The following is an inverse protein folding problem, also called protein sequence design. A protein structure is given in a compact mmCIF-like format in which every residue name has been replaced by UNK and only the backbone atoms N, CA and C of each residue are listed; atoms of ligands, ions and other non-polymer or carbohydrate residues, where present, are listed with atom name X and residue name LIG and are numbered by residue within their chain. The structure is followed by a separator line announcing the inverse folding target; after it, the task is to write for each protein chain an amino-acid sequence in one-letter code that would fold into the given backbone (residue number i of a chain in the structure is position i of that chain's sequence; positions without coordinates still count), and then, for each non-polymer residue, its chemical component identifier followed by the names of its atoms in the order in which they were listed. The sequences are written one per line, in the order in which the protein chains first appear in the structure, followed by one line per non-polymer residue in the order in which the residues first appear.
data_IF_360302997969
#
_entry.id   IF_360302997969
#
_cell.length_a   1.000
_cell.length_b   1.000
_cell.length_c   1.000
_cell.angle_alpha   90.00
_cell.angle_beta   90.00
_cell.angle_gamma   90.00
#
_symmetry.space_group_name_H-M   'P 1'
#
loop_
_entity.id
_entity.type
_entity.pdbx_description
1 polymer ?
#
# COMPACT_ATOMS: atom_id res chain seq x y z
N UNK A 1 11.50 8.04 3.93
CA UNK A 1 11.12 8.78 2.74
C UNK A 1 9.50 8.23 1.78
N UNK A 2 9.70 7.34 0.80
CA UNK A 2 8.34 6.85 0.66
C UNK A 2 7.81 5.98 1.31
N UNK A 3 8.93 5.05 1.91
CA UNK A 3 8.33 3.71 2.99
C UNK A 3 7.82 4.21 4.73
N UNK A 4 8.00 5.84 4.56
CA UNK A 4 7.65 6.65 6.37
C UNK A 4 6.97 6.83 5.91
N UNK A 5 6.04 7.49 4.76
CA UNK A 5 4.77 7.72 3.86
C UNK A 5 4.05 7.03 3.70
N UNK A 6 4.46 5.52 3.58
CA UNK A 6 3.78 4.50 3.04
C UNK A 6 3.23 3.58 5.10
N UNK A 7 4.24 3.74 5.91
CA UNK A 7 4.06 3.64 7.44
C UNK A 7 2.61 4.20 7.74
N UNK A 8 2.68 5.80 7.30
CA UNK A 8 1.51 6.91 7.79
C UNK A 8 -0.15 6.50 7.20
N UNK A 9 0.23 6.22 5.86
CA UNK A 9 -0.86 5.58 5.06
C UNK A 9 -1.91 4.78 6.03
N UNK A 10 -0.48 3.89 5.94
CA UNK A 10 -0.95 2.41 6.65
C UNK A 10 -1.50 2.33 8.15
N UNK A 11 -1.02 3.09 8.44
CA UNK A 11 -1.98 3.51 9.97
C UNK A 11 -3.31 4.50 9.83
N UNK A 12 -3.34 5.32 8.78
CA UNK A 12 -4.22 5.93 8.69
C UNK A 12 -5.66 5.45 7.77
N UNK A 13 -5.31 4.24 7.06
CA UNK A 13 -6.43 3.95 6.02
C UNK A 13 -7.15 2.44 6.49
N UNK A 14 -5.42 1.63 6.89
CA UNK A 14 -5.57 0.13 7.19
C UNK A 14 -5.59 -0.04 9.05
N UNK A 15 -5.49 1.26 9.78
CA UNK A 15 -5.73 0.86 11.29
C UNK A 15 -4.30 -0.10 11.98
N UNK A 16 -3.55 -0.13 11.11
CA UNK A 16 -1.76 -0.88 11.42
C UNK A 16 -1.05 -0.01 12.25
N UNK A 17 -0.78 -0.45 13.02
CA UNK A 17 0.68 -0.01 14.05
C UNK A 17 1.84 -0.34 12.97
N UNK A 18 2.74 0.89 13.14
CA UNK A 18 3.91 1.05 12.44
C UNK A 18 4.94 -0.13 12.80
N UNK A 19 4.76 -0.85 14.41
CA UNK A 19 5.29 -1.81 14.63
C UNK A 19 5.06 -3.10 14.13
N UNK A 20 4.27 -3.03 13.51
CA UNK A 20 3.37 -4.19 13.00
C UNK A 20 3.54 -4.30 11.70
N UNK A 21 3.59 -3.12 11.21
CA UNK A 21 4.29 -3.52 9.43
C UNK A 21 5.62 -4.23 9.06
N UNK A 22 5.48 -5.59 8.53
CA UNK A 22 6.52 -6.02 7.55
C UNK A 22 5.94 -5.98 6.32
N UNK A 23 7.23 -5.16 5.51
CA UNK A 23 7.16 -5.11 4.09
C UNK A 23 7.01 -6.24 3.61
N UNK A 24 7.72 -7.54 4.10
CA UNK A 24 7.98 -8.78 3.51
C UNK A 24 7.05 -9.66 3.71
N UNK A 25 5.91 -9.00 4.32
CA UNK A 25 4.61 -9.38 4.71
C UNK A 25 3.36 -9.41 3.91
N UNK A 26 2.75 -10.49 3.50
CA UNK A 26 1.58 -10.30 2.52
C UNK A 26 0.46 -9.35 3.26
N UNK A 27 0.16 -8.34 3.05
CA UNK A 27 -1.16 -7.74 2.97
C UNK A 27 -2.18 -8.35 3.19
N UNK A 28 -2.53 -9.52 2.92
CA UNK A 28 -3.64 -10.30 3.53
C UNK A 28 -3.60 -10.85 4.88
N UNK A 29 -2.51 -11.13 5.37
CA UNK A 29 -2.01 -11.98 6.81
C UNK A 29 -2.54 -10.41 7.44
N UNK A 30 -2.49 -9.55 7.35
CA UNK A 30 -2.91 -8.41 8.20
C UNK A 30 -4.72 -8.05 8.46
N UNK A 31 -5.71 -8.75 8.20
CA UNK A 31 -7.01 -9.08 8.11
C UNK A 31 -7.71 -7.87 7.71
N UNK A 32 -6.79 -7.53 7.07
CA UNK A 32 -7.19 -6.28 5.95
C UNK A 32 -8.19 -6.85 4.48
N UNK A 33 -9.35 -6.09 4.42
CA UNK A 33 -10.25 -6.66 3.48
C UNK A 33 -9.97 -5.76 2.20
N UNK A 34 -10.78 -5.90 1.19
CA UNK A 34 -10.36 -5.38 -0.02
C UNK A 34 -10.59 -3.83 -0.54
N UNK A 35 -12.01 -3.69 0.43
CA UNK A 35 -12.19 -2.36 0.49
C UNK A 35 -11.14 -1.60 1.27
N UNK A 36 -10.27 -1.98 2.26
CA UNK A 36 -9.80 -1.68 2.93
C UNK A 36 -8.55 -1.17 2.08
N UNK A 37 -7.80 -2.38 1.19
CA UNK A 37 -6.90 -2.33 0.14
C UNK A 37 -6.97 -1.06 -1.03
N UNK A 38 -8.39 -0.92 -1.53
CA UNK A 38 -8.98 0.14 -2.42
C UNK A 38 -8.63 1.23 -1.61
N UNK A 39 -9.49 1.47 -0.34
CA UNK A 39 -8.62 2.87 -0.07
C UNK A 39 -7.59 3.40 0.35
N UNK A 40 -6.99 2.11 0.64
CA UNK A 40 -5.43 2.64 0.45
C UNK A 40 -4.70 2.66 -0.64
N UNK A 41 -5.09 2.31 -1.65
CA UNK A 41 -4.47 2.31 -3.09
C UNK A 41 -5.43 3.65 -3.73
N UNK A 42 -6.15 3.95 -3.50
CA UNK A 42 -6.77 5.54 -4.01
C UNK A 42 -5.94 6.70 -2.96
N UNK A 43 -6.10 6.36 -1.73
CA UNK A 43 -4.69 7.28 -1.02
C UNK A 43 -3.22 7.51 -1.59
N UNK A 44 -2.69 6.32 -2.32
CA UNK A 44 -1.66 6.57 -3.12
C UNK A 44 -1.11 7.77 -4.24
N UNK A 45 -2.35 6.74 -5.03
CA UNK A 45 -2.85 7.64 -6.25
C UNK A 45 -2.92 8.48 -6.28
N UNK A 46 -3.66 9.54 -4.87
CA UNK A 46 -3.46 10.74 -4.53
C UNK A 46 -2.65 11.03 -4.36
N UNK A 47 -1.79 10.82 -3.23
CA UNK A 47 -0.82 11.07 -2.58
C UNK A 47 0.65 11.92 -4.19
N UNK A 48 0.84 10.63 -4.85
CA UNK A 48 1.57 10.58 -5.83
C UNK A 48 1.51 11.16 -7.07
N UNK A 49 0.35 11.44 -7.22
CA UNK A 49 -0.41 11.83 -8.51
C UNK A 49 -0.31 10.34 -9.77
N UNK A 50 -0.52 9.71 -9.70
CA UNK A 50 -0.33 8.44 -10.32
C UNK A 50 -1.33 7.39 -10.21
N UNK A 51 -1.50 6.67 -11.32
CA UNK A 51 -2.85 5.81 -11.50
C UNK A 51 -2.27 4.35 -11.48
N UNK A 52 -2.64 3.34 -10.76
CA UNK A 52 -2.32 1.96 -10.94
C UNK A 52 -3.78 1.47 -12.06
N UNK A 53 -3.15 0.50 -13.14
CA UNK A 53 -4.10 -0.35 -13.50
C UNK A 53 -4.65 -1.87 -12.61
N UNK A 54 -5.71 -2.33 -13.09
CA UNK A 54 -6.21 -3.46 -12.57
C UNK A 54 -5.13 -4.61 -12.06
N UNK A 55 -4.33 -4.55 -13.56
CA UNK A 55 -3.63 -5.54 -13.89
C UNK A 55 -2.45 -5.52 -12.14
N UNK A 56 -1.90 -4.34 -12.37
CA UNK A 56 -1.05 -4.04 -11.51
C UNK A 56 -1.19 -4.04 -9.71
N UNK A 57 -2.59 -3.91 -10.07
CA UNK A 57 -3.22 -3.98 -7.97
C UNK A 57 -3.48 -5.44 -8.03
N UNK A 58 -3.52 -6.28 -9.06
CA UNK A 58 -3.56 -7.77 -8.68
C UNK A 58 -2.17 -8.40 -8.20
N UNK A 59 -1.50 -7.65 -9.07
CA UNK A 59 0.27 -8.22 -8.50
C UNK A 59 0.51 -7.95 -6.89
N UNK A 60 -0.24 -6.96 -6.43
CA UNK A 60 0.16 -6.75 -5.34
C UNK A 60 -0.02 -7.38 -3.77
N UNK A 61 0.81 -8.17 -3.66
CA UNK A 61 0.69 -9.05 -2.06
C UNK A 61 1.53 -8.46 -1.25
N UNK A 62 2.17 -7.26 -0.86
CA UNK A 62 3.10 -7.10 0.11
C UNK A 62 3.44 -5.62 -0.02
N UNK A 63 3.56 -4.75 0.99
CA UNK A 63 3.61 -3.07 1.35
C UNK A 63 5.26 -3.20 0.41
N UNK A 64 5.67 -4.22 -0.09
CA UNK A 64 7.26 -3.94 -0.71
C UNK A 64 6.93 -3.69 -2.42
N UNK A 65 5.99 -4.20 -2.41
CA UNK A 65 5.50 -4.33 -3.96
C UNK A 65 4.51 -3.09 -4.16
N UNK A 66 4.28 -2.52 -3.96
CA UNK A 66 3.49 -1.25 -3.37
C UNK A 66 4.30 0.07 -3.38
N UNK A 67 5.66 -0.33 -3.10
CA UNK A 67 6.75 0.80 -3.16
C UNK A 67 7.35 0.60 -4.52
N UNK A 68 7.40 -0.30 -4.75
CA UNK A 68 8.36 -0.93 -6.40
C UNK A 68 7.47 0.27 -7.05
N UNK A 69 5.99 -0.64 -7.03
CA UNK A 69 5.14 0.26 -8.12
C UNK A 69 5.18 1.57 -8.17
N UNK A 70 4.99 2.33 -6.88
CA UNK A 70 5.20 3.60 -7.10
C UNK A 70 6.24 4.22 -7.42
N UNK A 71 7.76 3.72 -6.93
CA UNK A 71 9.09 3.87 -7.63
C UNK A 71 9.08 3.90 -9.41
N UNK A 72 8.44 3.11 -9.44
CA UNK A 72 8.27 2.66 -10.91
C UNK A 72 7.47 4.12 -12.14
N UNK A 73 7.02 4.43 -11.54
CA UNK A 73 5.89 5.53 -11.80
C UNK A 73 6.67 7.16 -11.74
N UNK A 74 7.74 7.15 -11.08
CA UNK A 74 8.21 8.26 -10.41
C UNK A 74 9.67 8.48 -10.98
#
# INVERSE_FOLDING_TARGET
MIREELIELVKENLDINEDEIDFEKEITAYDIDSIDMLDFIMAIEDKYDIEFSDDELDEIEKFSDVISLIESKN
#
